data_IF_755511791316
#
_entry.id   IF_755511791316
#
_cell.length_a   1.000
_cell.length_b   1.000
_cell.length_c   1.000
_cell.angle_alpha   90.00
_cell.angle_beta   90.00
_cell.angle_gamma   90.00
#
_symmetry.space_group_name_H-M   'P 1'
#
loop_
_entity.id
_entity.type
_entity.pdbx_description
1 polymer ?
#
# COMPACT_ATOMS: atom_id res chain seq x y z
N UNK A 1 -14.81 23.76 5.93
CA UNK A 1 -14.22 21.85 5.90
C UNK A 1 -14.20 21.42 7.08
N UNK A 2 -14.41 20.28 7.32
CA UNK A 2 -14.11 19.82 8.87
C UNK A 2 -12.80 19.19 8.57
N UNK A 3 -11.35 19.13 9.63
CA UNK A 3 -10.13 19.07 9.16
C UNK A 3 -10.41 17.65 9.78
N UNK A 4 -10.60 16.54 8.67
CA UNK A 4 -10.77 15.37 9.51
C UNK A 4 -9.31 14.71 9.36
N UNK A 5 -9.29 14.46 11.28
CA UNK A 5 -8.63 14.27 11.93
C UNK A 5 -7.86 12.43 11.26
N UNK A 6 -6.82 12.62 11.32
CA UNK A 6 -6.41 11.09 10.15
C UNK A 6 -6.74 10.10 11.42
N UNK A 7 -7.00 9.04 11.00
CA UNK A 7 -7.54 7.83 11.15
C UNK A 7 -6.13 7.12 12.27
N UNK A 8 -6.21 7.10 13.53
CA UNK A 8 -4.80 6.89 14.29
C UNK A 8 -4.49 5.16 13.77
N UNK A 9 -5.06 4.08 13.16
CA UNK A 9 -4.94 2.89 12.85
C UNK A 9 -3.92 3.05 11.58
N UNK A 10 -4.79 3.88 10.46
CA UNK A 10 -4.24 4.54 9.42
C UNK A 10 -2.59 4.91 9.09
N UNK A 11 -2.91 5.74 10.07
CA UNK A 11 -1.55 6.60 9.89
C UNK A 11 -0.61 5.44 10.97
N UNK A 12 -0.86 4.80 11.62
CA UNK A 12 0.41 3.80 12.43
C UNK A 12 0.29 2.76 10.91
N UNK A 13 -0.30 2.21 10.26
CA UNK A 13 -0.35 1.41 9.18
C UNK A 13 0.71 1.97 8.00
N UNK A 14 0.24 2.86 7.79
CA UNK A 14 1.35 4.03 7.26
C UNK A 14 2.85 4.13 7.08
N UNK A 15 2.99 4.47 8.47
CA UNK A 15 4.60 4.62 8.66
C UNK A 15 4.87 2.72 9.32
N UNK A 16 4.62 2.48 9.58
CA UNK A 16 4.91 0.74 9.03
C UNK A 16 5.74 0.55 7.55
N UNK A 17 4.60 1.03 6.92
CA UNK A 17 4.87 0.57 5.53
C UNK A 17 5.89 1.54 4.73
N UNK A 18 5.98 3.13 5.29
CA UNK A 18 7.28 3.63 4.79
C UNK A 18 8.47 2.99 5.38
N UNK A 19 8.16 2.54 6.63
CA UNK A 19 9.28 1.87 7.44
C UNK A 19 10.17 0.54 6.63
N UNK A 20 9.29 0.09 6.21
CA UNK A 20 9.58 -1.20 5.37
C UNK A 20 10.07 -1.07 4.30
N UNK A 21 10.10 0.69 3.36
CA UNK A 21 10.64 0.69 2.60
C UNK A 21 9.34 1.48 0.89
N UNK A 22 8.59 0.74 1.35
CA UNK A 22 7.01 1.60 0.87
C UNK A 22 7.07 3.25 0.27
N UNK A 23 7.12 3.17 -1.22
CA UNK A 23 7.25 4.79 -1.20
C UNK A 23 5.75 5.06 -0.84
N UNK A 24 6.02 6.50 -0.30
CA UNK A 24 4.68 7.24 0.61
C UNK A 24 3.50 7.33 -0.34
N UNK A 25 3.42 7.29 -1.86
CA UNK A 25 1.85 7.37 -2.16
C UNK A 25 1.27 6.15 -1.85
N UNK A 26 2.13 4.84 -2.19
CA UNK A 26 1.71 3.66 -2.40
C UNK A 26 1.62 2.99 -1.07
N UNK A 27 2.27 3.71 -0.22
CA UNK A 27 1.83 3.53 1.83
C UNK A 27 0.73 3.92 2.45
N UNK A 28 0.23 5.06 1.43
CA UNK A 28 -0.86 5.69 2.11
C UNK A 28 -1.89 5.12 1.18
N UNK A 29 -2.03 4.53 0.29
CA UNK A 29 -2.90 3.94 -0.60
C UNK A 29 -2.90 2.53 0.20
N UNK A 30 -1.99 1.73 0.12
CA UNK A 30 -2.98 0.16 1.55
C UNK A 30 -2.94 0.35 2.44
N UNK A 31 -2.48 1.42 3.53
CA UNK A 31 -2.75 1.69 4.38
C UNK A 31 -4.33 2.37 4.49
N UNK A 32 -4.90 2.55 3.57
CA UNK A 32 -6.40 2.87 3.22
C UNK A 32 -7.25 1.76 2.70
N UNK A 33 -6.43 0.53 2.21
CA UNK A 33 -6.89 -0.63 1.87
C UNK A 33 -6.95 -1.49 3.04
N UNK A 34 -5.94 -1.67 3.73
CA UNK A 34 -5.53 -2.24 4.95
C UNK A 34 -6.52 -1.83 6.28
N UNK A 35 -6.76 -0.79 6.71
CA UNK A 35 -7.70 -0.03 7.08
C UNK A 35 -9.41 -0.58 7.25
N UNK A 36 -9.73 -0.56 6.15
CA UNK A 36 -11.26 -1.22 5.26
C UNK A 36 -11.18 -2.73 5.44
N UNK A 37 -10.16 -3.34 5.85
CA UNK A 37 -10.39 -5.22 5.98
C UNK A 37 -10.58 -5.15 7.51
N UNK A 38 -11.72 -6.06 7.51
CA UNK A 38 -12.54 -6.97 8.46
C UNK A 38 -11.72 -6.82 9.94
N UNK A 39 -10.73 -7.82 9.72
CA UNK A 39 -9.59 -7.74 10.57
C UNK A 39 -8.66 -6.95 11.41
N UNK A 40 -8.79 -5.78 10.86
CA UNK A 40 -7.81 -4.57 10.91
C UNK A 40 -7.47 -4.45 12.53
N UNK A 41 -8.58 -4.69 13.15
CA UNK A 41 -8.28 -4.43 14.47
C UNK A 41 -7.19 -5.43 14.99
N UNK A 42 -7.29 -6.38 15.03
CA UNK A 42 -6.64 -7.67 15.44
C UNK A 42 -5.37 -7.97 14.80
N UNK A 43 -5.70 -7.59 13.51
CA UNK A 43 -4.64 -8.13 12.96
C UNK A 43 -4.00 -6.86 11.87
N UNK A 44 -4.24 -5.63 11.80
CA UNK A 44 -3.74 -4.53 11.02
C UNK A 44 -2.03 -4.62 10.72
N UNK A 45 -1.09 -5.15 11.73
CA UNK A 45 -0.18 -4.72 11.15
C UNK A 45 0.48 -5.75 10.67
N UNK A 46 0.15 -7.05 10.56
CA UNK A 46 0.47 -8.52 9.83
C UNK A 46 -0.61 -7.96 8.23
N UNK A 47 -1.33 -7.82 8.55
CA UNK A 47 -1.98 -7.15 6.98
C UNK A 47 -1.22 -6.13 6.21
N UNK A 48 -0.75 -5.66 6.94
CA UNK A 48 0.25 -4.28 6.37
C UNK A 48 1.55 -4.74 5.92
N UNK A 49 2.52 -5.96 6.58
CA UNK A 49 3.52 -6.55 6.36
C UNK A 49 2.76 -7.40 4.80
N UNK A 50 2.44 -8.01 5.24
CA UNK A 50 2.06 -9.25 3.80
C UNK A 50 1.44 -8.43 2.67
N UNK A 51 0.96 -7.19 2.65
CA UNK A 51 0.89 -6.32 1.41
C UNK A 51 2.00 -5.64 1.33
N UNK A 52 3.19 -5.40 1.76
CA UNK A 52 4.35 -4.88 1.77
C UNK A 52 4.85 -6.04 1.22
N UNK A 53 5.15 -7.14 1.46
CA UNK A 53 5.70 -8.35 0.36
C UNK A 53 5.21 -8.90 -0.75
N UNK A 54 4.15 -8.52 -0.58
CA UNK A 54 3.06 -8.80 -2.37
C UNK A 54 3.35 -7.56 -3.11
N UNK A 55 4.09 -6.76 -2.72
CA UNK A 55 4.53 -5.39 -3.38
C UNK A 55 6.17 -5.24 -3.88
N UNK A 56 6.71 -6.44 -2.97
CA UNK A 56 8.28 -6.48 -3.44
C UNK A 56 8.54 -7.04 -4.05
N UNK A 57 9.33 -7.45 -4.91
CA UNK A 57 9.61 -8.36 -5.94
C UNK A 57 10.37 -9.61 -5.52
N UNK A 58 11.50 -8.99 -3.68
CA UNK A 58 12.09 -10.16 -3.52
C UNK A 58 11.25 -10.94 -1.99
N UNK A 59 10.16 -10.57 -1.85
CA UNK A 59 8.85 -11.14 -1.12
C UNK A 59 9.21 -11.12 -0.01
N UNK A 60 10.18 -9.12 0.62
CA UNK A 60 10.75 -9.14 1.82
C UNK A 60 11.66 -9.48 2.24
N UNK A 61 11.48 -9.02 3.41
CA UNK A 61 13.14 -9.44 4.18
C UNK A 61 12.92 -9.44 5.42
N UNK A 62 12.33 -10.73 6.27
CA UNK A 62 12.36 -10.81 6.81
C UNK A 62 13.24 -10.74 8.28
N UNK A 63 14.35 -10.20 8.45
CA UNK A 63 15.55 -9.62 9.34
C UNK A 63 15.34 -8.29 9.42
N UNK A 64 14.94 -7.84 8.06
CA UNK A 64 15.04 -6.16 8.30
C UNK A 64 13.58 -5.94 8.73
N UNK A 65 12.91 -6.78 8.65
CA UNK A 65 11.69 -6.19 8.84
C UNK A 65 11.16 -6.82 10.48
N UNK A 66 11.34 -7.84 10.96
CA UNK A 66 11.76 -7.95 12.37
C UNK A 66 12.91 -6.45 13.08
N UNK A 67 13.83 -6.53 12.68
CA UNK A 67 14.95 -4.95 12.98
C UNK A 67 13.69 -3.81 13.01
N UNK A 68 12.85 -3.38 12.14
CA UNK A 68 12.13 -2.54 11.59
C UNK A 68 11.00 -2.13 13.06
N UNK A 69 10.68 -3.82 13.22
CA UNK A 69 9.47 -3.49 13.80
C UNK A 69 10.09 -3.40 15.26
N UNK A 70 10.82 -4.26 16.13
CA UNK A 70 11.53 -4.06 17.11
C UNK A 70 12.33 -2.53 17.69
N UNK A 71 13.16 -2.32 16.99
CA UNK A 71 14.03 -1.19 16.66
C UNK A 71 13.69 0.36 15.92
N UNK A 72 13.18 0.18 15.19
CA UNK A 72 12.62 1.28 14.67
C UNK A 72 11.32 2.38 15.33
N UNK A 73 10.55 0.95 15.23
CA UNK A 73 8.65 1.09 15.18
C UNK A 73 8.46 1.20 16.95
N UNK A 74 9.62 0.45 17.56
CA UNK A 74 9.29 0.16 19.13
C UNK A 74 8.39 -0.95 19.67
N UNK A 75 8.12 -1.68 18.97
CA UNK A 75 7.00 -3.01 18.79
C UNK A 75 7.54 -3.24 20.06
N UNK A 76 6.42 -4.12 20.74
CA UNK A 76 6.97 -5.13 21.85
C UNK A 76 6.94 -6.54 20.98
N UNK A 77 8.20 -7.49 21.11
CA UNK A 77 8.21 -8.79 20.61
C UNK A 77 7.35 -9.11 20.58
N UNK A 78 6.22 -10.23 21.28
CA UNK A 78 5.02 -10.41 21.41
C UNK A 78 4.20 -10.21 20.05
N UNK A 79 3.84 -8.64 20.05
CA UNK A 79 3.44 -8.16 18.81
C UNK A 79 4.27 -8.84 17.41
N UNK A 80 5.36 -7.69 17.16
CA UNK A 80 5.87 -8.55 15.65
C UNK A 80 6.51 -9.66 15.61
N UNK A 81 6.30 -10.28 16.49
CA UNK A 81 6.12 -12.06 15.96
C UNK A 81 4.82 -12.01 15.81
N UNK A 82 3.96 -11.82 16.28
CA UNK A 82 2.38 -11.95 15.77
C UNK A 82 2.02 -11.24 14.20
N UNK A 83 2.59 -10.32 14.20
CA UNK A 83 3.14 -9.39 13.02
C UNK A 83 3.27 -10.00 11.84
N UNK A 84 5.09 -10.79 11.99
CA UNK A 84 5.69 -11.78 10.87
C UNK A 84 5.23 -12.98 10.77
N UNK A 85 4.18 -13.74 11.70
CA UNK A 85 3.90 -15.15 11.46
C UNK A 85 4.84 -15.77 11.78
N UNK A 86 5.31 -15.64 12.81
CA UNK A 86 6.83 -16.27 13.34
C UNK A 86 6.44 -16.47 15.29
N UNK A 87 7.63 -17.88 14.86
CA UNK A 87 7.95 -17.75 17.07
C UNK A 87 8.87 -17.02 17.25
N UNK A 88 8.54 -16.80 18.54
CA UNK A 88 9.15 -15.57 19.47
C UNK A 88 11.13 -15.93 19.21
N UNK A 89 10.60 -17.23 19.29
CA UNK A 89 12.64 -17.98 19.04
C UNK A 89 12.81 -17.33 17.76
N UNK A 90 11.93 -17.57 16.49
CA UNK A 90 12.58 -17.20 14.82
C UNK A 90 12.60 -15.88 15.10
N UNK A 91 11.61 -15.14 15.49
CA UNK A 91 11.72 -13.48 15.77
C UNK A 91 13.53 -12.97 16.04
N UNK A 92 14.17 -13.66 17.45
CA UNK A 92 15.09 -13.72 17.98
C UNK A 92 16.16 -13.92 17.21
N UNK A 93 16.34 -15.18 16.40
CA UNK A 93 17.16 -15.56 15.67
C UNK A 93 16.96 -14.11 13.98
N UNK A 94 16.49 -13.90 13.76
CA UNK A 94 16.29 -12.69 12.95
C UNK A 94 16.54 -11.69 13.32
N UNK A 95 16.68 -11.54 14.75
CA UNK A 95 17.04 -10.05 15.37
C UNK A 95 18.90 -10.29 15.88
N UNK A 96 19.00 -11.22 15.91
CA UNK A 96 20.64 -11.86 16.24
C UNK A 96 21.38 -11.40 14.97
N UNK A 97 20.48 -11.79 13.73
CA UNK A 97 21.59 -11.96 12.02
C UNK A 97 21.05 -9.93 11.82
N UNK A 98 20.09 -9.73 11.99
CA UNK A 98 19.87 -7.88 12.05
C UNK A 98 21.09 -7.46 12.91
N UNK A 99 21.43 -7.59 13.73
CA UNK A 99 22.57 -6.78 15.11
C UNK A 99 23.74 -6.88 14.14
N UNK A 100 24.43 -7.67 12.95
CA UNK A 100 25.27 -7.54 12.51
C UNK A 100 25.07 -7.14 10.95
N UNK A 101 24.22 -6.32 10.89
CA UNK A 101 23.35 -5.86 9.48
C UNK A 101 23.34 -4.45 9.55
N UNK A 102 22.63 -4.16 11.16
CA UNK A 102 21.99 -2.64 11.09
C UNK A 102 22.59 -2.21 13.11
N UNK A 103 23.08 -0.56 12.29
CA UNK A 103 23.75 -0.32 13.91
C UNK A 103 22.36 1.06 14.11
N UNK A 104 23.14 1.46 14.96
CA UNK A 104 21.96 2.89 15.89
C UNK A 104 21.99 3.92 14.80
N UNK A 105 22.71 4.16 14.03
CA UNK A 105 22.83 5.58 12.65
C UNK A 105 21.28 4.78 12.09
N UNK A 106 21.56 3.55 11.58
CA UNK A 106 20.43 3.17 10.55
C UNK A 106 18.83 3.37 11.28
N UNK A 107 18.76 3.09 13.05
CA UNK A 107 17.53 3.07 13.10
C UNK A 107 17.10 5.06 13.50
N UNK A 108 18.17 5.63 13.91
CA UNK A 108 17.90 6.76 14.04
C UNK A 108 17.83 7.62 12.55
N UNK A 109 18.37 6.80 11.18
CA UNK A 109 17.84 7.39 10.18
C UNK A 109 16.61 6.95 9.69
N UNK A 110 16.44 5.73 10.22
CA UNK A 110 15.05 5.46 9.42
C UNK A 110 13.65 5.75 10.40
N UNK A 111 14.02 6.29 11.60
CA UNK A 111 13.33 7.08 12.51
C UNK A 111 13.01 8.33 12.05
N UNK A 112 13.74 9.16 11.86
CA UNK A 112 13.52 10.64 11.33
C UNK A 112 12.62 10.34 9.96
N UNK A 113 13.25 9.65 8.88
CA UNK A 113 11.94 9.21 8.07
C UNK A 113 10.34 9.18 8.41
N UNK A 114 10.40 8.18 9.26
CA UNK A 114 9.09 7.62 9.79
C UNK A 114 8.34 8.79 10.36
N UNK A 115 9.09 9.85 11.48
CA UNK A 115 8.35 10.47 12.06
C UNK A 115 8.34 11.89 11.38
N UNK A 116 9.13 12.17 10.26
CA UNK A 116 8.82 13.33 9.12
C UNK A 116 7.65 12.68 8.90
N UNK A 117 6.95 11.70 8.46
CA UNK A 117 5.54 11.79 7.87
C UNK A 117 4.62 12.68 8.63
N UNK A 118 3.93 12.91 7.80
CA UNK A 118 2.65 14.22 8.23
C UNK A 118 1.89 13.66 7.14
N UNK A 119 0.63 12.67 7.98
CA UNK A 119 -0.16 12.60 6.92
C UNK A 119 -0.93 14.02 6.11
N UNK A 120 -1.18 13.66 5.04
CA UNK A 120 -2.19 14.93 4.24
C UNK A 120 -3.52 15.03 4.22
N UNK A 121 -3.88 16.11 4.02
CA UNK A 121 -5.72 16.33 4.26
C UNK A 121 -5.74 14.86 3.38
N UNK A 122 -6.57 14.38 4.20
CA UNK A 122 -6.76 12.96 3.95
C UNK A 122 -7.84 13.34 2.11
N UNK A 123 -7.42 13.31 1.28
CA UNK A 123 -8.44 13.40 -0.08
C UNK A 123 -9.91 11.82 0.30
N UNK A 124 -10.64 12.90 0.28
CA UNK A 124 -11.84 11.87 0.75
C UNK A 124 -12.14 10.97 -1.21
N UNK A 125 -11.84 10.17 -0.66
CA UNK A 125 -12.01 9.23 -2.14
C UNK A 125 -11.91 10.41 -3.02
N UNK A 126 -11.00 10.53 -3.86
CA UNK A 126 -11.40 10.30 -5.63
C UNK A 126 -11.59 9.05 -5.56
N UNK A 127 -12.89 8.66 -5.70
CA UNK A 127 -13.46 7.47 -5.83
C UNK A 127 -12.42 7.07 -7.43
N UNK A 128 -11.87 5.79 -6.79
CA UNK A 128 -11.20 5.46 -8.26
C UNK A 128 -12.38 4.89 -8.95
N UNK A 129 -12.55 5.85 -10.29
CA UNK A 129 -13.60 5.63 -11.07
C UNK A 129 -13.98 3.96 -11.78
N UNK A 130 -14.87 3.55 -10.77
CA UNK A 130 -15.46 2.26 -11.17
C UNK A 130 -15.17 1.64 -12.40
N UNK A 131 -13.80 1.13 -12.48
CA UNK A 131 -13.77 0.76 -13.76
C UNK A 131 -14.91 0.15 -14.40
N UNK A 132 -15.91 1.05 -15.41
CA UNK A 132 -16.61 0.83 -16.19
C UNK A 132 -16.88 -0.26 -16.85
N UNK A 133 -17.26 -1.54 -16.67
CA UNK A 133 -16.92 -2.84 -17.38
C UNK A 133 -17.33 -2.47 -18.93
N UNK A 134 -18.26 -1.88 -19.10
CA UNK A 134 -18.50 -1.09 -20.73
C UNK A 134 -18.23 -0.24 -21.13
N UNK A 135 -16.95 0.26 -20.18
CA UNK A 135 -15.97 1.44 -21.13
C UNK A 135 -15.50 0.68 -22.07
N UNK A 136 -14.75 -0.47 -22.76
CA UNK A 136 -14.38 -0.96 -23.89
C UNK A 136 -15.70 -1.13 -24.80
N UNK A 137 -16.99 -1.88 -24.41
CA UNK A 137 -18.08 -1.66 -24.93
C UNK A 137 -18.55 -0.68 -25.71
N UNK A 138 -19.10 0.68 -25.01
CA UNK A 138 -18.82 1.67 -25.48
C UNK A 138 -18.05 2.19 -26.54
N UNK A 139 -17.03 2.27 -25.84
CA UNK A 139 -15.86 2.35 -27.01
C UNK A 139 -15.99 1.47 -28.18
N UNK A 140 -16.25 0.62 -28.86
CA UNK A 140 -16.35 -0.35 -29.61
C UNK A 140 -17.85 0.44 -30.38
N UNK A 141 -18.84 0.47 -29.27
CA UNK A 141 -20.09 0.97 -29.86
C UNK A 141 -19.41 2.25 -30.95
N UNK A 142 -19.31 2.85 -30.34
CA UNK A 142 -19.05 4.41 -31.13
C UNK A 142 -18.15 4.36 -32.13
N UNK A 143 -17.28 3.37 -32.52
CA UNK A 143 -16.28 2.71 -33.21
C UNK A 143 -17.42 2.35 -34.64
N UNK A 144 -18.26 1.55 -34.01
CA UNK A 144 -19.02 0.58 -34.97
C UNK A 144 -20.07 2.01 -35.60
N UNK A 145 -20.57 2.85 -35.10
CA UNK A 145 -21.26 3.93 -35.38
C UNK A 145 -20.47 4.81 -36.43
N UNK A 146 -19.22 5.00 -35.86
CA UNK A 146 -18.26 5.64 -36.94
C UNK A 146 -18.37 4.92 -38.37
N UNK A 147 -17.92 3.95 -38.69
CA UNK A 147 -17.83 2.87 -39.59
C UNK A 147 -19.00 2.94 -40.24
N UNK A 148 -20.39 2.67 -39.29
CA UNK A 148 -20.91 2.65 -40.50
C UNK A 148 -21.93 4.23 -41.25
N UNK A 149 -21.71 4.85 -40.37
CA UNK A 149 -22.06 6.68 -40.70
C UNK A 149 -21.15 6.88 -41.82
N UNK A 150 -19.69 6.27 -42.03
CA UNK A 150 -18.72 6.50 -42.83
C UNK A 150 -19.18 6.32 -44.11
N UNK A 151 -19.44 4.61 -44.00
CA UNK A 151 -19.71 3.78 -45.44
C UNK A 151 -21.46 4.23 -45.72
N UNK A 152 -22.29 4.55 -45.19
CA UNK A 152 -23.43 5.18 -45.16
C UNK A 152 -23.17 6.70 -46.19
N UNK A 153 -22.17 7.80 -45.44
CA UNK A 153 -21.90 8.55 -45.90
C UNK A 153 -21.22 8.58 -47.55
N UNK A 154 -20.07 7.44 -47.29
CA UNK A 154 -19.43 6.96 -49.18
C UNK A 154 -20.10 6.62 -49.93
N UNK A 155 -21.45 6.00 -49.90
CA UNK A 155 -22.50 5.12 -50.60
C UNK A 155 -23.23 6.48 -50.99
N UNK A 156 -23.75 7.61 -50.23
CA UNK A 156 -24.25 8.49 -50.91
C UNK A 156 -23.61 9.48 -51.97
N UNK A 157 -21.88 9.74 -51.64
CA UNK A 157 -21.25 10.38 -52.77
C UNK A 157 -21.03 9.71 -54.08
N UNK A 158 -21.42 8.46 -53.85
CA UNK A 158 -20.59 7.42 -55.08
C UNK A 158 -22.21 7.39 -55.80
N UNK A 159 -22.88 7.73 -55.95
CA UNK A 159 -24.40 7.02 -55.56
C UNK A 159 -24.88 9.04 -56.50
N UNK A 160 -24.12 9.96 -56.45
CA UNK A 160 -24.59 11.31 -56.60
C UNK A 160 -23.31 11.32 -58.23
#
# INVERSE_FOLDING_TARGET
MPNATPDPGQVRTCRLLLALGMNRVDAERTARTVRKHHAFRTRGGRLAIFAYRESDPAGGDRIREAWILLSVLGWGERESAIALDCSRTALRGHLEQAASQFDEVDVEALRRVVDAYLPGPMEAESVAAAEDPYRLLRWLGWIAVSVVGLEVLRRLVVTL
#
